data_IF_419155322984
#
_entry.id   IF_419155322984
#
_cell.length_a   1.000
_cell.length_b   1.000
_cell.length_c   1.000
_cell.angle_alpha   90.00
_cell.angle_beta   90.00
_cell.angle_gamma   90.00
#
_symmetry.space_group_name_H-M   'P 1'
#
loop_
_entity.id
_entity.type
_entity.pdbx_description
1 polymer ?
#
# COMPACT_ATOMS: atom_id res chain seq x y z
N UNK A 1 -16.89 6.75 -3.92
CA UNK A 1 -16.20 5.41 -3.65
C UNK A 1 -16.56 5.85 -1.92
N UNK A 2 -16.93 4.78 -0.96
CA UNK A 2 -17.23 4.55 0.16
C UNK A 2 -15.65 4.92 0.88
N UNK A 3 -15.69 5.79 1.58
CA UNK A 3 -14.63 6.21 2.79
C UNK A 3 -14.94 5.20 4.01
N UNK A 4 -13.54 4.76 4.48
CA UNK A 4 -13.36 3.43 5.10
C UNK A 4 -12.75 3.98 5.84
N UNK A 5 -12.71 4.71 7.37
CA UNK A 5 -11.99 4.62 8.42
C UNK A 5 -11.74 4.03 8.99
N UNK A 6 -10.51 3.68 9.51
CA UNK A 6 -10.22 2.38 9.90
C UNK A 6 -10.20 2.67 11.44
N UNK A 7 -10.55 2.15 12.88
CA UNK A 7 -10.91 2.59 13.77
C UNK A 7 -9.95 1.76 14.37
N UNK A 8 -8.99 2.09 14.58
CA UNK A 8 -7.49 0.68 14.99
C UNK A 8 -6.98 1.75 16.28
N UNK A 9 -6.57 1.15 18.03
CA UNK A 9 -5.85 2.40 18.33
C UNK A 9 -4.57 2.51 18.48
N UNK A 10 -3.57 1.30 17.52
CA UNK A 10 -2.65 1.38 17.20
C UNK A 10 -2.62 2.14 16.09
N UNK A 11 -3.08 2.42 14.78
CA UNK A 11 -2.91 3.47 14.07
C UNK A 11 -3.58 4.68 14.80
N UNK A 12 -4.19 5.10 15.92
CA UNK A 12 -4.63 6.27 16.14
C UNK A 12 -3.63 6.85 16.90
N UNK A 13 -3.09 6.00 17.77
CA UNK A 13 -1.94 6.22 18.60
C UNK A 13 -0.46 6.72 17.19
N UNK A 14 -0.30 5.88 16.81
CA UNK A 14 0.65 6.34 15.16
C UNK A 14 0.42 8.06 14.80
N UNK A 15 -1.17 8.57 14.01
CA UNK A 15 -1.10 9.11 13.82
C UNK A 15 -1.39 10.59 14.80
N UNK A 16 -1.52 10.48 16.23
CA UNK A 16 -1.16 10.68 17.04
C UNK A 16 0.36 11.98 17.20
N UNK A 17 1.42 10.69 17.14
CA UNK A 17 3.14 11.06 17.23
C UNK A 17 2.89 11.64 15.78
N UNK A 18 2.38 11.48 14.79
CA UNK A 18 2.87 12.10 13.25
C UNK A 18 2.24 13.51 13.34
N UNK A 19 1.34 13.77 14.07
CA UNK A 19 0.96 15.09 14.39
C UNK A 19 1.58 15.93 15.13
N UNK A 20 2.69 15.20 16.08
CA UNK A 20 3.27 16.44 17.18
C UNK A 20 4.26 17.35 16.29
N UNK A 21 4.02 18.62 17.21
CA UNK A 21 5.38 19.54 16.59
C UNK A 21 6.62 18.93 16.84
N UNK A 22 7.77 19.66 15.78
CA UNK A 22 9.01 19.05 16.01
C UNK A 22 9.54 17.46 16.18
N UNK A 23 8.33 16.79 15.50
CA UNK A 23 8.57 15.77 15.10
C UNK A 23 9.62 15.49 14.03
N UNK A 24 11.06 14.86 14.00
CA UNK A 24 12.02 14.71 13.39
C UNK A 24 11.46 13.90 11.51
N UNK A 25 11.98 14.07 10.84
CA UNK A 25 11.96 13.79 9.15
C UNK A 25 12.50 11.55 9.66
N UNK A 26 12.76 11.78 9.95
CA UNK A 26 13.18 9.85 10.76
C UNK A 26 12.05 9.28 11.25
N UNK A 27 11.60 10.19 11.86
CA UNK A 27 10.21 8.97 13.04
C UNK A 27 9.09 9.50 12.02
N UNK A 28 9.20 10.62 11.52
CA UNK A 28 7.50 10.60 10.62
C UNK A 28 7.80 9.84 9.43
N UNK A 29 8.91 9.39 8.56
CA UNK A 29 9.04 8.44 7.80
C UNK A 29 8.98 6.76 8.17
N UNK A 30 9.60 6.39 9.76
CA UNK A 30 8.96 5.04 10.00
C UNK A 30 7.99 5.29 10.85
N UNK A 31 7.06 6.17 11.17
CA UNK A 31 5.52 6.30 11.49
C UNK A 31 4.88 5.75 10.61
N UNK A 32 5.21 6.47 9.33
CA UNK A 32 4.22 6.65 7.88
C UNK A 32 4.60 5.09 7.26
N UNK A 33 5.29 4.38 7.40
CA UNK A 33 5.55 3.35 6.94
C UNK A 33 4.95 1.92 7.73
N UNK A 34 5.23 2.55 9.25
CA UNK A 34 3.99 1.82 9.84
C UNK A 34 2.96 1.90 10.04
N UNK A 35 1.94 2.96 9.79
CA UNK A 35 0.63 3.20 9.56
C UNK A 35 0.44 2.76 8.04
N UNK A 36 1.50 2.87 7.07
CA UNK A 36 1.03 2.31 5.64
C UNK A 36 0.92 0.41 6.24
N UNK A 37 1.91 -0.06 6.61
CA UNK A 37 1.25 -1.41 7.00
C UNK A 37 0.36 -1.72 7.87
N UNK A 38 -0.31 -1.43 8.39
CA UNK A 38 -1.62 -1.13 9.13
C UNK A 38 -2.28 -1.12 7.86
N UNK A 39 -2.60 0.16 7.19
CA UNK A 39 -3.47 0.37 6.21
C UNK A 39 -3.74 -0.90 5.65
N UNK A 40 -2.23 -1.41 4.63
CA UNK A 40 -2.95 -2.44 3.61
C UNK A 40 -2.58 -3.66 4.37
N UNK A 41 -2.87 -4.07 5.33
CA UNK A 41 -3.17 -4.98 5.92
C UNK A 41 -5.17 -5.06 6.33
N UNK A 42 -5.89 -3.69 6.44
CA UNK A 42 -7.33 -3.84 6.28
C UNK A 42 -7.23 -3.96 4.95
N UNK A 43 -6.98 -2.64 4.02
CA UNK A 43 -7.08 -3.07 2.74
C UNK A 43 -6.89 -4.68 1.82
N UNK A 44 -6.63 -4.97 2.62
CA UNK A 44 -6.23 -6.22 1.86
C UNK A 44 -7.31 -7.66 2.34
N UNK A 45 -8.17 -7.30 3.20
CA UNK A 45 -8.69 -8.28 3.66
C UNK A 45 -9.90 -9.03 2.96
N UNK A 46 -10.53 -8.55 1.85
CA UNK A 46 -10.87 -9.40 0.67
C UNK A 46 -10.43 -9.87 -0.49
N UNK A 47 -9.16 -10.09 -0.06
CA UNK A 47 -8.89 -10.24 -1.33
C UNK A 47 -8.87 -11.81 -1.16
N UNK A 48 -9.70 -12.22 -2.69
CA UNK A 48 -9.77 -13.76 -3.07
C UNK A 48 -8.82 -14.76 -3.01
N UNK A 49 -9.37 -15.80 -2.36
CA UNK A 49 -8.44 -17.03 -2.18
C UNK A 49 -8.44 -18.27 -3.21
N UNK A 50 -7.93 -18.66 -3.39
CA UNK A 50 -7.72 -20.21 -4.46
C UNK A 50 -7.06 -21.42 -3.60
N UNK A 51 -7.57 -22.28 -3.51
CA UNK A 51 -7.32 -23.77 -3.05
C UNK A 51 -6.16 -23.91 -4.03
N UNK A 52 -5.28 -24.43 -3.36
CA UNK A 52 -3.77 -25.35 -4.35
C UNK A 52 -3.22 -26.12 -3.38
N UNK A 53 -2.53 -27.06 -4.04
CA UNK A 53 -2.00 -28.10 -3.56
C UNK A 53 -0.22 -27.73 -3.61
N UNK A 54 -0.06 -27.88 -2.20
CA UNK A 54 1.59 -27.29 -2.01
C UNK A 54 2.26 -28.58 -1.88
N UNK A 55 3.71 -28.87 -1.72
CA UNK A 55 4.73 -29.54 -0.96
C UNK A 55 4.84 -29.07 0.53
N UNK A 56 4.20 -29.65 1.43
CA UNK A 56 4.03 -29.32 2.45
C UNK A 56 5.86 -29.60 3.57
N UNK A 57 6.68 -29.28 4.54
CA UNK A 57 8.01 -28.99 4.91
C UNK A 57 8.58 -30.40 5.01
N UNK A 58 7.47 -31.31 5.38
CA UNK A 58 8.14 -33.04 5.37
C UNK A 58 7.71 -33.41 3.77
N UNK A 59 7.33 -32.57 2.62
CA UNK A 59 7.12 -33.42 1.57
C UNK A 59 6.36 -33.72 1.13
N UNK A 60 5.15 -34.24 2.13
CA UNK A 60 3.83 -34.14 1.99
C UNK A 60 2.82 -33.06 0.59
N UNK A 61 1.76 -33.43 0.27
CA UNK A 61 1.22 -32.74 -0.25
C UNK A 61 0.01 -32.55 0.26
N UNK A 62 -0.04 -31.12 0.70
CA UNK A 62 -1.31 -30.10 1.36
C UNK A 62 -2.05 -29.36 0.86
N UNK A 63 -3.11 -29.63 1.12
CA UNK A 63 -4.12 -28.33 0.04
C UNK A 63 -4.27 -27.81 1.57
N UNK A 64 -4.12 -25.78 0.61
CA UNK A 64 -4.51 -24.74 1.25
C UNK A 64 -5.25 -24.09 0.61
N UNK A 65 -4.99 -22.71 1.27
CA UNK A 65 -5.72 -21.64 0.45
C UNK A 65 -4.60 -20.69 0.29
N UNK A 66 -4.32 -19.90 -0.94
CA UNK A 66 -3.56 -19.17 -1.44
C UNK A 66 -3.96 -17.73 -2.21
N UNK A 67 -4.10 -16.97 -2.09
CA UNK A 67 -4.36 -15.40 -2.86
C UNK A 67 -4.32 -15.93 -4.09
N UNK A 68 -5.52 -15.50 -4.94
CA UNK A 68 -5.58 -15.97 -6.63
C UNK A 68 -4.66 -15.51 -7.56
N UNK A 69 -4.94 -15.78 -8.50
CA UNK A 69 -4.49 -14.54 -9.62
C UNK A 69 -3.27 -14.14 -9.77
N UNK A 70 -3.46 -13.11 -10.29
CA UNK A 70 -1.91 -12.15 -10.12
C UNK A 70 -2.47 -11.09 -8.99
N UNK A 71 -1.61 -10.78 -8.02
CA UNK A 71 -1.84 -10.27 -6.93
C UNK A 71 -1.73 -8.61 -7.19
N UNK A 72 -0.88 -8.26 -6.34
CA UNK A 72 -1.03 -6.86 -6.49
C UNK A 72 -0.24 -5.74 -6.91
N UNK A 73 -0.24 -4.72 -7.18
CA UNK A 73 0.28 -3.53 -7.98
C UNK A 73 -0.03 -2.31 -6.67
N UNK A 74 1.35 -1.75 -6.89
CA UNK A 74 1.07 -0.93 -5.45
C UNK A 74 1.71 0.61 -6.25
N UNK A 75 0.81 1.69 -6.00
CA UNK A 75 1.06 3.03 -6.88
C UNK A 75 1.24 4.00 -6.31
N UNK A 76 2.37 4.27 -5.82
CA UNK A 76 2.53 5.42 -5.03
C UNK A 76 2.72 7.34 -5.72
N UNK A 77 2.16 7.98 -5.23
CA UNK A 77 1.64 9.42 -5.58
C UNK A 77 3.17 9.98 -5.42
N UNK A 78 3.75 10.10 -6.82
CA UNK A 78 4.93 10.77 -6.32
C UNK A 78 5.16 12.81 -5.97
N UNK A 79 5.81 13.00 -4.89
CA UNK A 79 6.77 12.51 -3.94
C UNK A 79 6.36 11.87 -3.20
N UNK A 80 5.15 12.16 -1.88
CA UNK A 80 4.78 11.94 -0.90
C UNK A 80 4.66 10.44 -1.20
N UNK A 81 3.53 9.99 -1.90
CA UNK A 81 3.36 8.03 -1.71
C UNK A 81 4.78 6.96 -1.47
N UNK A 82 5.66 7.63 -1.89
CA UNK A 82 7.12 6.93 -1.36
C UNK A 82 7.46 6.71 0.04
N UNK A 83 6.81 8.12 0.89
CA UNK A 83 7.46 7.58 1.82
C UNK A 83 6.28 6.38 2.84
N UNK A 84 5.31 5.82 2.26
CA UNK A 84 4.57 4.60 2.38
C UNK A 84 4.98 3.22 2.07
N UNK A 85 5.62 2.98 0.73
CA UNK A 85 5.76 2.08 -0.09
C UNK A 85 6.71 1.24 0.62
N UNK A 86 7.74 0.97 1.23
CA UNK A 86 8.22 0.53 2.29
C UNK A 86 7.44 -0.57 3.19
N UNK A 87 6.74 0.21 3.75
CA UNK A 87 5.61 -0.21 4.61
C UNK A 87 4.46 -0.90 4.49
N UNK A 88 3.92 -0.55 2.90
CA UNK A 88 3.00 -1.75 1.81
C UNK A 88 3.98 -3.10 1.22
N UNK A 89 5.35 -2.60 1.06
CA UNK A 89 6.10 -4.09 0.62
C UNK A 89 6.62 -5.07 1.64
N UNK A 90 6.84 -4.62 3.07
CA UNK A 90 6.92 -5.62 4.01
C UNK A 90 5.84 -6.53 4.02
N UNK A 91 4.63 -5.94 3.94
CA UNK A 91 3.63 -7.20 3.53
C UNK A 91 3.39 -7.79 2.39
N UNK A 92 3.45 -6.96 1.36
CA UNK A 92 2.93 -7.56 -0.15
C UNK A 92 4.65 -7.76 -0.93
N UNK A 93 5.59 -8.50 -0.46
CA UNK A 93 6.96 -8.29 -0.98
C UNK A 93 7.33 -8.48 -2.38
N UNK A 94 5.97 -8.83 -2.94
CA UNK A 94 6.01 -9.37 -4.53
C UNK A 94 5.09 -9.08 -5.26
N UNK A 95 4.24 -7.49 -4.56
CA UNK A 95 3.87 -6.84 -5.46
C UNK A 95 4.55 -5.83 -6.44
N UNK A 96 3.95 -5.76 -7.82
CA UNK A 96 4.64 -4.60 -8.48
C UNK A 96 4.34 -3.57 -8.46
N UNK A 97 5.55 -2.57 -8.62
CA UNK A 97 5.48 -1.16 -8.04
C UNK A 97 5.32 -0.62 -9.89
N UNK A 98 3.84 0.49 -9.51
CA UNK A 98 3.96 1.93 -10.81
C UNK A 98 4.19 2.82 -10.19
N UNK A 99 3.79 3.81 -10.60
CA UNK A 99 4.36 5.01 -10.17
C UNK A 99 3.47 6.26 -10.81
N UNK A 100 2.90 7.00 -10.29
CA UNK A 100 2.56 8.12 -10.82
C UNK A 100 3.38 9.70 -10.17
N UNK A 101 3.19 10.42 -10.98
CA UNK A 101 3.83 11.83 -10.42
C UNK A 101 2.54 12.88 -11.08
N UNK A 102 2.41 13.25 -9.70
CA UNK A 102 1.12 14.20 -10.37
C UNK A 102 1.80 16.02 -8.72
N UNK A 103 1.28 16.85 -9.44
CA UNK A 103 1.34 17.90 -8.61
C UNK A 103 0.00 19.25 -8.66
N UNK A 104 0.06 19.80 -8.30
CA UNK A 104 -0.76 21.12 -8.32
C UNK A 104 -0.40 22.10 -8.56
N UNK A 105 -1.47 22.39 -9.56
CA UNK A 105 -1.06 23.66 -10.21
C UNK A 105 -1.22 24.76 -9.17
N UNK A 106 -0.59 26.00 -8.78
CA UNK A 106 -0.17 26.79 -7.72
C UNK A 106 -1.39 27.86 -8.02
N UNK A 107 -1.77 28.17 -9.60
CA UNK A 107 -2.65 29.51 -10.06
C UNK A 107 -4.29 28.84 -9.68
N UNK A 108 -4.51 27.83 -11.04
CA UNK A 108 -5.77 26.74 -10.63
C UNK A 108 -6.35 25.83 -9.60
N UNK A 109 -5.04 25.44 -9.24
CA UNK A 109 -5.47 23.78 -7.66
C UNK A 109 -5.52 22.58 -8.31
N UNK A 110 -5.60 22.93 -10.58
CA UNK A 110 -5.56 21.75 -10.32
C UNK A 110 -4.48 20.36 -10.54
N UNK A 111 -5.13 19.62 -10.36
CA UNK A 111 -3.87 18.02 -10.64
C UNK A 111 -3.22 18.16 -11.82
N UNK A 112 -2.13 18.34 -11.79
CA UNK A 112 -1.02 18.46 -13.15
C UNK A 112 -0.36 16.78 -13.24
N UNK A 113 -0.48 16.09 -14.00
CA UNK A 113 0.09 14.73 -14.12
C UNK A 113 1.70 14.97 -14.77
N UNK A 114 2.82 14.75 -14.69
CA UNK A 114 4.54 15.40 -15.29
C UNK A 114 5.00 13.77 -15.45
N UNK A 115 4.35 12.66 -14.84
CA UNK A 115 5.09 11.74 -14.81
C UNK A 115 4.22 9.96 -14.64
N UNK A 116 4.31 9.23 -15.63
CA UNK A 116 3.63 7.49 -15.23
C UNK A 116 4.65 6.48 -15.91
N UNK A 117 4.70 5.60 -14.43
CA UNK A 117 5.21 4.20 -15.25
C UNK A 117 4.17 3.50 -14.59
N UNK A 118 3.53 2.87 -15.16
CA UNK A 118 2.37 1.95 -15.17
C UNK A 118 3.12 0.50 -15.38
N UNK A 119 2.77 -0.37 -14.81
CA UNK A 119 3.09 -1.60 -15.64
C UNK A 119 1.90 -2.29 -16.04
N UNK A 120 2.49 -3.22 -17.48
CA UNK A 120 1.20 -3.23 -18.82
C UNK A 120 0.33 -4.24 -18.24
N UNK A 121 0.07 -4.98 -17.00
CA UNK A 121 -0.61 -6.07 -16.69
C UNK A 121 -1.47 -5.70 -15.10
N UNK A 122 -1.64 -4.20 -15.52
CA UNK A 122 -2.31 -3.28 -14.39
C UNK A 122 -3.59 -3.59 -14.35
N UNK A 123 -4.15 -4.00 -15.40
CA UNK A 123 -5.67 -4.16 -15.68
C UNK A 123 -5.89 -5.87 -15.10
N UNK A 124 -5.15 -6.43 -14.91
CA UNK A 124 -5.11 -8.06 -14.20
C UNK A 124 -4.66 -8.11 -13.30
N UNK A 125 -4.68 -7.00 -12.01
CA UNK A 125 -4.39 -6.60 -10.70
C UNK A 125 -5.12 -5.84 -9.77
N UNK A 126 -5.52 -6.07 -8.10
CA UNK A 126 -5.86 -5.17 -7.59
C UNK A 126 -4.74 -4.12 -7.64
N UNK A 127 -5.10 -2.72 -7.07
CA UNK A 127 -3.79 -1.80 -7.30
C UNK A 127 -4.23 -0.86 -6.15
N UNK A 128 -3.15 -0.57 -5.63
CA UNK A 128 -3.13 0.09 -3.85
C UNK A 128 -2.27 1.74 -4.65
N UNK A 129 -3.19 2.63 -4.41
CA UNK A 129 -2.72 3.85 -4.39
C UNK A 129 -2.80 4.39 -3.28
N UNK A 130 -1.66 4.82 -3.05
CA UNK A 130 -1.02 5.33 -1.61
C UNK A 130 -0.59 6.66 -1.72
N UNK A 131 -0.72 7.69 -0.84
CA UNK A 131 -0.49 8.74 -0.78
C UNK A 131 -0.91 9.59 0.72
N UNK A 132 -0.15 9.56 1.49
CA UNK A 132 -0.07 10.13 2.91
C UNK A 132 -0.90 11.24 3.51
N UNK A 133 -0.87 12.22 2.51
CA UNK A 133 -1.78 13.42 2.25
C UNK A 133 -1.67 14.23 1.14
#
# INVERSE_FOLDING_TARGET
MPLNAIKHPLIAHKIALLRQEGISTKQFRELANEVASLLTYEATRDLPLENREINGWQGEPINTQMLSGKKLSIVPILRAGLGMLDGVLTLVPNAKVSVVGLYRDEETLDPVAYFDKVITDIDQRTSLIIDPM
#
